data_IF_660681544097
#
_entry.id   IF_660681544097
#
_cell.length_a   1.000
_cell.length_b   1.000
_cell.length_c   1.000
_cell.angle_alpha   90.00
_cell.angle_beta   90.00
_cell.angle_gamma   90.00
#
_symmetry.space_group_name_H-M   'P 1'
#
loop_
_entity.id
_entity.type
_entity.pdbx_description
1 polymer ?
#
# COMPACT_ATOMS: atom_id res chain seq x y z
N UNK A 1 44.07 7.46 10.42
CA UNK A 1 43.78 8.48 9.74
C UNK A 1 43.72 10.22 10.32
N UNK A 2 44.72 10.89 9.96
CA UNK A 2 44.97 12.17 10.62
C UNK A 2 43.89 13.10 10.61
N UNK A 3 43.85 13.66 11.73
CA UNK A 3 42.54 15.17 12.18
C UNK A 3 42.44 15.43 11.14
N UNK A 4 43.81 16.26 10.37
CA UNK A 4 43.53 17.40 8.96
C UNK A 4 42.73 16.78 7.74
N UNK A 5 42.58 14.77 8.26
CA UNK A 5 41.43 14.23 6.69
C UNK A 5 40.20 14.48 7.44
N UNK A 6 40.11 14.57 8.62
CA UNK A 6 38.67 14.99 9.13
C UNK A 6 37.90 16.18 8.81
N UNK A 7 38.87 17.35 8.78
CA UNK A 7 38.50 18.71 8.58
C UNK A 7 38.50 18.68 7.38
N UNK A 8 39.24 18.49 6.33
CA UNK A 8 39.28 18.47 5.13
C UNK A 8 38.06 17.95 4.39
N UNK A 9 37.49 16.37 5.12
CA UNK A 9 36.24 15.87 4.79
C UNK A 9 34.96 16.78 5.28
N UNK A 10 34.98 17.22 6.39
CA UNK A 10 33.98 17.91 7.33
C UNK A 10 33.89 19.47 6.30
N UNK A 11 34.91 20.26 5.67
CA UNK A 11 34.69 21.42 5.19
C UNK A 11 34.26 21.06 3.61
N UNK A 12 34.66 19.91 2.62
CA UNK A 12 33.95 19.60 1.83
C UNK A 12 33.11 19.37 1.37
N UNK A 13 31.81 18.14 2.56
CA UNK A 13 30.50 18.62 3.12
C UNK A 13 29.99 19.53 3.56
N UNK A 14 30.36 20.25 4.22
CA UNK A 14 29.79 21.32 4.70
C UNK A 14 28.89 22.28 3.24
N UNK A 15 30.51 22.39 1.83
CA UNK A 15 30.45 23.48 0.82
C UNK A 15 28.79 22.41 -0.15
N UNK A 16 29.20 21.22 -0.20
CA UNK A 16 28.08 20.01 -0.77
C UNK A 16 27.09 20.77 -0.98
N UNK A 17 26.35 20.29 0.41
CA UNK A 17 24.92 21.01 1.17
C UNK A 17 25.12 22.34 0.80
N UNK A 18 26.17 23.30 1.34
CA UNK A 18 25.32 24.35 0.90
C UNK A 18 24.70 24.93 -0.94
N UNK A 19 25.95 24.13 -1.86
CA UNK A 19 25.52 24.43 -3.23
C UNK A 19 24.32 23.88 -3.46
N UNK A 20 23.36 22.55 -2.87
CA UNK A 20 22.02 21.93 -3.34
C UNK A 20 21.37 22.82 -2.71
N UNK A 21 21.00 23.44 -1.60
CA UNK A 21 20.19 24.14 -0.67
C UNK A 21 20.49 26.00 -1.56
N UNK A 22 21.18 26.00 -2.07
CA UNK A 22 21.67 27.37 -2.56
C UNK A 22 20.86 27.18 -4.36
N UNK A 23 20.63 26.08 -4.95
CA UNK A 23 20.21 25.24 -6.02
C UNK A 23 18.74 25.96 -5.82
N UNK A 24 17.87 25.71 -5.21
CA UNK A 24 16.17 25.47 -5.15
C UNK A 24 15.79 26.52 -4.40
N UNK A 25 16.48 28.09 -4.01
CA UNK A 25 16.23 28.77 -3.54
C UNK A 25 14.85 29.74 -3.38
N UNK A 26 15.14 29.93 -5.20
CA UNK A 26 14.20 30.78 -5.71
C UNK A 26 12.68 29.92 -5.85
N UNK A 27 12.82 28.49 -5.78
CA UNK A 27 11.90 27.64 -6.74
C UNK A 27 11.11 27.77 -5.29
N UNK A 28 12.22 26.75 -3.70
CA UNK A 28 11.71 27.11 -2.50
C UNK A 28 10.90 28.23 -2.02
N UNK A 29 11.41 29.85 -2.27
CA UNK A 29 10.76 31.03 -2.35
C UNK A 29 9.32 31.38 -2.59
N UNK A 30 9.10 30.66 -3.72
CA UNK A 30 8.17 30.66 -4.91
C UNK A 30 7.03 29.87 -3.87
N UNK A 31 7.28 28.34 -3.93
CA UNK A 31 6.32 27.28 -3.33
C UNK A 31 5.49 28.12 -2.02
N UNK A 32 6.47 28.71 -0.59
CA UNK A 32 6.19 28.99 0.43
C UNK A 32 5.13 30.37 0.03
N UNK A 33 5.52 31.19 -0.83
CA UNK A 33 4.57 32.43 -1.16
C UNK A 33 2.98 31.69 -1.93
N UNK A 34 2.63 30.41 -1.99
CA UNK A 34 1.17 30.23 -2.41
C UNK A 34 0.03 30.69 -1.80
N UNK A 35 -0.55 31.28 -2.26
CA UNK A 35 -1.91 31.83 -1.58
C UNK A 35 -2.79 30.73 -1.07
N UNK A 36 -3.47 31.03 0.49
CA UNK A 36 -4.00 30.01 1.18
C UNK A 36 -5.70 29.73 -0.05
N UNK A 37 -5.67 30.73 -0.62
CA UNK A 37 -6.87 30.75 -1.47
C UNK A 37 -7.07 29.52 -2.40
N UNK A 38 -5.16 29.17 -2.41
CA UNK A 38 -5.47 28.04 -3.50
C UNK A 38 -5.75 26.32 -2.99
N UNK A 39 -5.57 25.86 -1.47
CA UNK A 39 -5.94 25.08 -0.35
C UNK A 39 -7.02 24.09 -1.44
N UNK A 40 -8.17 24.54 -1.36
CA UNK A 40 -9.47 24.25 -2.02
C UNK A 40 -9.50 23.34 -3.59
N UNK A 41 -8.03 24.24 -3.92
CA UNK A 41 -7.85 23.98 -5.73
C UNK A 41 -6.68 23.71 -5.82
N UNK A 42 -6.83 22.18 -5.50
CA UNK A 42 -5.42 21.52 -5.84
C UNK A 42 -5.17 21.49 -7.11
N UNK A 43 -5.58 21.84 -8.07
CA UNK A 43 -4.90 21.51 -9.64
C UNK A 43 -4.47 23.17 -9.80
N UNK A 44 -5.08 24.23 -9.34
CA UNK A 44 -4.73 25.28 -9.54
C UNK A 44 -3.41 25.91 -8.21
N UNK A 45 -3.34 25.43 -7.12
CA UNK A 45 -2.45 25.24 -6.50
C UNK A 45 -1.12 24.48 -7.10
N UNK A 46 -1.41 23.18 -7.77
CA UNK A 46 -0.05 22.58 -8.71
C UNK A 46 0.10 23.64 -9.71
N UNK A 47 -0.68 24.06 -10.60
CA UNK A 47 -0.14 24.99 -11.63
C UNK A 47 0.57 26.15 -11.09
N UNK A 48 -0.15 26.77 -9.77
CA UNK A 48 0.89 27.91 -8.90
C UNK A 48 2.65 27.39 -8.95
N UNK A 49 2.82 26.22 -8.04
CA UNK A 49 3.53 25.63 -7.25
C UNK A 49 5.14 25.53 -8.50
N UNK A 50 4.51 24.98 -9.86
CA UNK A 50 5.28 24.02 -11.24
C UNK A 50 5.14 25.50 -12.07
N UNK A 51 5.01 26.75 -12.01
CA UNK A 51 4.81 28.01 -12.90
C UNK A 51 6.40 28.82 -12.40
N UNK A 52 7.35 28.67 -11.85
CA UNK A 52 8.67 28.78 -12.19
C UNK A 52 9.66 28.03 -12.56
N UNK A 53 9.59 26.42 -12.81
CA UNK A 53 10.08 25.45 -12.44
C UNK A 53 10.34 25.21 -14.22
N UNK A 54 11.50 25.22 -14.13
CA UNK A 54 12.07 24.43 -16.10
C UNK A 54 12.00 23.23 -16.34
N UNK A 55 12.12 22.53 -15.07
CA UNK A 55 12.20 20.86 -15.48
C UNK A 55 11.04 20.46 -14.13
N UNK A 56 11.39 18.94 -14.44
CA UNK A 56 10.60 17.96 -13.41
C UNK A 56 10.75 17.89 -12.63
N UNK A 57 12.74 18.11 -12.40
CA UNK A 57 13.25 18.13 -10.93
C UNK A 57 12.66 19.21 -9.87
N UNK A 58 12.89 20.56 -10.37
CA UNK A 58 12.35 21.44 -10.24
C UNK A 58 10.99 21.67 -9.82
N UNK A 59 10.37 20.90 -10.21
CA UNK A 59 8.38 20.91 -9.84
C UNK A 59 8.10 20.15 -9.10
N UNK A 60 9.58 18.74 -8.85
CA UNK A 60 9.16 17.95 -7.93
C UNK A 60 9.43 18.58 -5.83
N UNK A 61 10.71 19.72 -6.59
CA UNK A 61 11.15 20.33 -5.49
C UNK A 61 10.30 21.44 -5.02
N UNK A 62 9.28 22.21 -5.81
CA UNK A 62 8.75 23.22 -5.63
C UNK A 62 7.44 22.66 -4.67
N UNK A 63 6.88 21.33 -4.75
CA UNK A 63 5.63 20.89 -4.60
C UNK A 63 6.28 20.19 -2.88
N UNK A 64 7.82 19.77 -2.63
CA UNK A 64 8.29 19.05 -2.01
C UNK A 64 8.29 20.13 -0.79
N UNK A 65 8.56 21.62 -1.11
CA UNK A 65 8.79 22.31 -0.48
C UNK A 65 7.82 23.38 0.24
N UNK A 66 6.90 23.08 -0.40
CA UNK A 66 5.47 23.72 -0.04
C UNK A 66 4.71 22.91 0.90
N UNK A 67 4.77 21.75 0.46
CA UNK A 67 3.89 20.66 1.25
C UNK A 67 5.02 20.74 2.71
N UNK A 68 6.36 20.67 2.54
CA UNK A 68 6.79 20.72 4.06
C UNK A 68 6.80 22.24 4.84
N UNK A 69 6.44 23.12 4.38
CA UNK A 69 6.07 24.35 4.73
C UNK A 69 4.89 24.27 5.57
N UNK A 70 3.31 23.62 4.80
CA UNK A 70 2.34 24.05 4.97
C UNK A 70 1.79 22.75 5.88
N UNK A 71 2.29 22.48 5.91
CA UNK A 71 1.64 20.82 6.33
C UNK A 71 2.17 20.85 7.71
N UNK A 72 1.96 20.46 8.91
CA UNK A 72 2.35 20.32 10.29
C UNK A 72 2.89 18.61 10.45
N UNK A 73 3.54 18.47 11.32
CA UNK A 73 3.49 16.80 11.62
C UNK A 73 2.26 16.76 13.01
N UNK A 74 1.31 15.58 13.02
CA UNK A 74 0.13 15.44 14.37
C UNK A 74 0.77 14.75 15.03
N UNK A 75 1.53 15.08 15.84
CA UNK A 75 2.20 14.67 17.10
C UNK A 75 1.20 13.90 17.89
N UNK A 76 -0.04 14.56 18.30
CA UNK A 76 -1.07 13.90 19.10
C UNK A 76 -1.76 12.81 18.21
N UNK A 77 -2.11 13.01 16.93
CA UNK A 77 -2.58 11.74 16.52
C UNK A 77 -1.47 10.32 16.53
N UNK A 78 0.09 11.33 16.13
CA UNK A 78 1.34 9.74 15.98
C UNK A 78 1.11 9.01 17.53
N UNK A 79 0.89 9.94 18.51
CA UNK A 79 1.05 9.49 19.94
C UNK A 79 -0.37 8.53 20.22
N UNK A 80 -1.23 8.88 19.73
CA UNK A 80 -2.76 8.04 19.75
C UNK A 80 -2.81 6.87 18.86
N UNK A 81 -2.00 6.76 18.25
CA UNK A 81 -1.92 6.14 17.18
C UNK A 81 -3.32 6.28 16.28
N UNK A 82 -3.72 7.37 16.13
CA UNK A 82 -4.97 7.73 15.59
C UNK A 82 -5.13 7.95 14.01
N UNK A 83 -5.54 7.51 13.13
CA UNK A 83 -6.15 8.52 12.19
C UNK A 83 -6.91 9.33 12.13
N UNK A 84 -6.74 10.69 11.97
CA UNK A 84 -7.51 11.29 12.16
C UNK A 84 -8.40 12.32 10.62
N UNK A 85 -6.89 12.17 9.51
CA UNK A 85 -7.58 12.50 8.25
C UNK A 85 -8.24 11.09 7.19
N UNK A 86 -9.32 11.35 6.99
CA UNK A 86 -9.57 10.50 5.91
C UNK A 86 -9.45 10.33 4.38
N UNK A 87 -9.23 11.86 3.99
CA UNK A 87 -9.01 12.35 2.39
C UNK A 87 -7.68 13.47 2.14
N UNK A 88 -7.83 13.59 1.18
CA UNK A 88 -6.92 14.42 0.86
C UNK A 88 -7.21 16.06 1.04
N UNK A 89 -8.46 16.42 0.95
CA UNK A 89 -9.49 17.55 1.59
C UNK A 89 -8.91 17.94 2.78
N UNK A 90 -9.34 16.83 3.81
CA UNK A 90 -8.77 17.03 5.31
C UNK A 90 -7.60 17.33 5.52
N UNK A 91 -6.31 16.44 5.24
CA UNK A 91 -4.94 17.14 5.14
C UNK A 91 -4.76 18.39 5.07
N UNK A 92 -5.82 18.68 4.10
CA UNK A 92 -5.34 20.35 3.78
C UNK A 92 -5.85 21.12 4.45
N UNK A 93 -7.31 20.80 4.34
CA UNK A 93 -8.32 21.81 5.89
C UNK A 93 -7.88 21.80 6.89
N UNK A 94 -6.89 21.19 7.69
CA UNK A 94 -6.20 20.54 9.10
C UNK A 94 -4.55 21.63 8.81
N UNK A 95 -4.36 21.43 8.18
CA UNK A 95 -2.55 21.52 7.74
C UNK A 95 -1.66 20.83 8.52
N UNK A 96 -2.56 19.76 8.92
CA UNK A 96 -1.47 18.47 9.39
C UNK A 96 -1.94 16.79 8.98
N UNK A 97 -1.15 16.60 9.50
CA UNK A 97 -1.15 15.29 9.38
C UNK A 97 0.01 14.11 9.67
N UNK A 98 0.12 12.96 9.44
CA UNK A 98 0.92 11.42 9.57
C UNK A 98 1.79 11.44 8.47
N UNK A 99 2.70 10.59 8.63
CA UNK A 99 3.57 10.35 7.58
C UNK A 99 2.94 9.93 6.14
N UNK A 100 2.26 8.93 6.39
CA UNK A 100 1.53 8.64 5.23
C UNK A 100 0.09 9.77 4.68
N UNK A 101 -0.40 10.36 5.39
CA UNK A 101 -1.14 11.75 4.96
C UNK A 101 0.42 12.89 3.95
N UNK A 102 1.35 12.70 4.75
CA UNK A 102 2.55 13.31 3.97
C UNK A 102 2.55 12.96 2.22
N UNK A 103 3.17 11.71 2.47
CA UNK A 103 3.32 10.67 1.36
C UNK A 103 2.38 10.52 0.43
N UNK A 104 1.15 10.43 0.54
CA UNK A 104 -0.56 10.34 0.04
C UNK A 104 -0.75 12.03 -0.66
N UNK A 105 -0.30 13.11 -0.06
CA UNK A 105 -0.04 14.33 -0.52
C UNK A 105 0.61 14.68 -1.35
N UNK A 106 2.12 14.44 -1.21
CA UNK A 106 2.93 14.56 -2.13
C UNK A 106 3.10 14.03 -3.40
N UNK A 107 2.28 12.09 -3.88
CA UNK A 107 1.94 11.49 -4.61
C UNK A 107 0.93 12.33 -5.31
N UNK A 108 -0.35 12.95 -5.15
CA UNK A 108 -1.16 13.49 -5.68
C UNK A 108 -1.17 14.22 -6.00
N UNK A 109 -0.25 15.78 -5.85
CA UNK A 109 0.67 16.67 -6.14
C UNK A 109 1.86 16.68 -7.31
N UNK A 110 2.08 15.23 -7.43
CA UNK A 110 3.04 15.32 -8.18
C UNK A 110 2.25 14.11 -9.25
N UNK A 111 1.54 13.57 -9.58
CA UNK A 111 -0.07 13.15 -10.45
C UNK A 111 -0.35 14.44 -11.08
N UNK A 112 -1.04 15.49 -10.61
CA UNK A 112 -1.70 16.51 -11.06
C UNK A 112 -0.12 17.55 -11.86
N UNK A 113 0.71 17.13 -11.45
CA UNK A 113 2.08 17.91 -12.08
C UNK A 113 2.58 16.94 -13.44
N UNK A 114 2.07 16.23 -13.84
CA UNK A 114 2.19 15.34 -14.93
C UNK A 114 3.53 14.85 -14.52
N UNK A 115 3.53 14.03 -13.04
CA UNK A 115 4.78 13.23 -12.05
C UNK A 115 4.73 12.13 -11.95
N UNK A 116 5.49 11.24 -12.45
CA UNK A 116 5.39 9.53 -11.75
C UNK A 116 5.91 9.55 -10.40
N UNK A 117 4.88 9.48 -9.57
CA UNK A 117 5.09 9.45 -8.43
C UNK A 117 4.08 8.24 -7.46
N UNK A 118 5.24 7.35 -6.54
CA UNK A 118 4.34 6.39 -5.64
C UNK A 118 4.80 6.51 -4.19
N UNK A 119 3.66 6.25 -3.20
CA UNK A 119 3.67 6.25 -1.95
C UNK A 119 4.61 4.87 -1.67
N UNK A 120 5.38 4.52 -0.79
CA UNK A 120 6.10 3.98 -0.41
C UNK A 120 5.99 3.43 0.83
N UNK A 121 5.54 2.32 1.81
CA UNK A 121 5.12 2.04 3.30
C UNK A 121 6.59 1.59 3.55
N UNK A 122 6.81 1.41 5.09
CA UNK A 122 8.19 0.36 5.31
C UNK A 122 8.34 1.08 6.40
N UNK A 123 9.40 0.48 7.14
CA UNK A 123 10.00 0.98 8.45
C UNK A 123 10.94 1.52 8.66
N UNK A 124 10.49 2.78 9.80
CA UNK A 124 12.19 3.43 9.85
C UNK A 124 12.24 3.48 11.43
N UNK A 125 14.10 4.00 11.33
CA UNK A 125 14.40 3.76 12.49
C UNK A 125 15.38 5.24 13.44
N UNK A 126 15.29 5.54 14.20
CA UNK A 126 15.68 6.33 14.79
C UNK A 126 17.18 6.14 15.97
N UNK A 127 18.55 6.84 15.39
CA UNK A 127 19.66 6.45 15.83
C UNK A 127 20.04 5.71 14.97
N UNK A 128 21.53 5.80 16.02
CA UNK A 128 22.70 4.76 15.45
C UNK A 128 23.19 3.22 15.81
N UNK A 129 22.74 3.17 16.71
CA UNK A 129 22.27 1.55 17.54
C UNK A 129 21.45 0.55 17.10
N UNK A 130 21.92 -0.58 17.13
CA UNK A 130 20.91 -1.79 17.12
C UNK A 130 19.95 -1.48 17.85
N UNK A 131 18.53 -2.14 16.92
CA UNK A 131 17.12 -1.68 17.04
C UNK A 131 16.81 -3.25 16.91
N UNK A 132 15.22 -3.21 17.40
CA UNK A 132 14.66 -4.25 17.18
C UNK A 132 13.35 -3.60 16.07
N UNK A 133 13.61 -4.49 15.43
CA UNK A 133 12.36 -4.32 13.92
C UNK A 133 10.63 -4.17 14.17
N UNK A 134 10.32 -2.71 14.14
CA UNK A 134 8.95 -2.84 14.47
C UNK A 134 8.08 -3.82 14.12
N UNK A 135 6.87 -4.29 14.55
CA UNK A 135 5.99 -5.43 13.99
C UNK A 135 5.29 -5.66 12.88
N UNK A 136 5.19 -4.28 12.13
CA UNK A 136 4.37 -3.71 11.13
C UNK A 136 5.09 -2.69 10.74
N UNK A 137 5.46 -2.12 9.21
CA UNK A 137 5.64 -0.83 8.75
C UNK A 137 5.02 0.25 9.66
N UNK A 138 5.70 1.53 10.00
CA UNK A 138 5.42 2.51 10.79
C UNK A 138 5.58 3.54 10.11
N UNK A 139 6.09 3.75 8.94
CA UNK A 139 6.42 5.05 8.07
C UNK A 139 6.40 4.90 6.72
N UNK A 140 6.18 6.23 6.02
CA UNK A 140 5.73 6.22 4.74
C UNK A 140 6.36 7.53 4.24
N UNK A 141 7.16 7.26 2.76
CA UNK A 141 7.52 7.93 2.27
C UNK A 141 7.31 7.80 0.82
N UNK A 142 7.73 8.72 -0.20
CA UNK A 142 7.85 8.35 -1.62
C UNK A 142 9.17 8.22 -2.61
N UNK A 143 9.29 7.46 -3.56
CA UNK A 143 9.69 7.15 -4.85
C UNK A 143 8.92 7.89 -5.88
N UNK A 144 9.74 8.28 -6.93
CA UNK A 144 9.58 9.68 -7.38
C UNK A 144 10.53 8.74 -9.05
N UNK A 145 9.97 9.19 -10.32
CA UNK A 145 10.68 8.66 -11.47
C UNK A 145 10.68 10.44 -12.06
N UNK A 146 12.11 10.29 -12.11
CA UNK A 146 12.52 11.76 -12.80
C UNK A 146 14.04 11.58 -13.45
N UNK A 147 14.49 11.64 -14.57
CA UNK A 147 15.70 11.60 -15.16
C UNK A 147 15.83 10.53 -16.05
N UNK A 148 14.67 9.77 -16.33
CA UNK A 148 14.67 8.35 -16.34
C UNK A 148 15.22 7.39 -15.34
N UNK A 149 14.64 7.40 -14.30
CA UNK A 149 15.23 6.25 -12.74
C UNK A 149 14.38 6.45 -11.90
N UNK A 150 14.04 5.84 -10.96
CA UNK A 150 13.22 6.00 -9.33
C UNK A 150 14.50 6.72 -8.52
N UNK A 151 13.89 7.87 -7.62
CA UNK A 151 14.78 8.52 -6.66
C UNK A 151 13.31 8.26 -5.41
N UNK A 152 14.68 8.69 -4.33
CA UNK A 152 13.66 8.82 -2.65
C UNK A 152 13.18 9.97 -2.55
N UNK A 153 12.13 10.39 -1.40
CA UNK A 153 11.89 11.57 -1.02
C UNK A 153 11.32 11.06 0.09
N UNK A 154 11.66 11.83 1.15
CA UNK A 154 10.70 12.22 2.54
C UNK A 154 10.33 13.43 2.75
N UNK A 155 8.96 13.90 2.38
CA UNK A 155 8.59 15.27 3.34
C UNK A 155 8.53 15.31 4.29
N UNK A 156 8.29 14.04 5.14
CA UNK A 156 8.13 14.32 6.48
C UNK A 156 9.12 14.62 7.22
N UNK A 157 10.12 13.43 7.29
CA UNK A 157 11.61 14.17 7.59
C UNK A 157 11.89 15.10 7.22
N UNK A 158 11.81 15.59 5.50
CA UNK A 158 12.29 16.93 5.18
C UNK A 158 11.56 18.16 5.43
N UNK A 159 10.01 18.35 6.15
CA UNK A 159 9.79 19.14 6.91
C UNK A 159 10.23 19.62 8.61
N UNK A 160 11.65 19.05 8.84
CA UNK A 160 11.81 19.30 10.15
C UNK A 160 13.63 18.97 10.43
N UNK A 161 14.30 20.25 9.11
CA UNK A 161 15.67 19.86 8.95
C UNK A 161 16.69 20.20 9.76
N UNK A 162 17.32 18.99 10.22
CA UNK A 162 18.55 18.61 10.96
C UNK A 162 18.42 18.73 12.47
N UNK A 163 16.99 17.90 12.82
CA UNK A 163 16.59 16.70 13.33
C UNK A 163 17.47 15.58 13.24
N UNK A 164 17.65 14.91 12.48
CA UNK A 164 17.55 13.34 12.13
C UNK A 164 19.47 13.33 12.18
N UNK A 165 19.99 12.52 13.42
CA UNK A 165 21.37 12.87 13.40
C UNK A 165 21.98 12.11 12.20
N UNK A 166 21.99 11.02 11.69
CA UNK A 166 22.09 9.83 11.05
C UNK A 166 22.23 11.04 9.38
N UNK A 167 21.54 11.86 9.07
CA UNK A 167 21.04 12.61 8.01
C UNK A 167 22.37 13.43 8.36
N UNK A 168 22.28 14.37 9.26
CA UNK A 168 23.19 14.73 9.46
C UNK A 168 24.85 14.33 9.43
N UNK A 169 24.84 13.26 9.99
CA UNK A 169 26.79 12.48 9.62
C UNK A 169 27.17 12.63 8.40
N UNK A 170 25.68 12.30 7.29
CA UNK A 170 26.39 11.48 5.79
C UNK A 170 25.90 12.72 5.07
N UNK A 171 25.51 14.07 5.42
CA UNK A 171 25.30 15.59 4.55
C UNK A 171 24.03 15.02 3.19
N UNK A 172 23.65 14.66 3.85
CA UNK A 172 22.50 14.62 3.06
C UNK A 172 20.66 15.41 3.28
N UNK A 173 20.10 15.29 2.78
CA UNK A 173 18.31 15.79 2.86
C UNK A 173 17.70 14.65 2.38
N UNK A 174 16.50 15.19 2.59
CA UNK A 174 15.56 13.94 2.62
C UNK A 174 14.78 14.46 0.79
N UNK A 175 15.02 15.76 -0.07
CA UNK A 175 14.55 15.47 -1.14
C UNK A 175 15.76 14.63 -2.47
N UNK A 176 16.02 13.75 -2.86
CA UNK A 176 16.35 13.12 -3.86
C UNK A 176 17.09 12.42 -3.43
N UNK A 177 17.36 11.40 -1.96
CA UNK A 177 18.44 11.35 -1.33
C UNK A 177 18.63 10.09 -1.99
N UNK A 178 20.65 9.66 -2.07
CA UNK A 178 20.48 8.69 -2.32
C UNK A 178 19.87 7.09 -1.84
N UNK A 179 20.05 6.13 -2.46
CA UNK A 179 19.44 4.79 -2.10
C UNK A 179 20.62 4.21 -0.77
N UNK A 180 21.23 4.59 -1.02
CA UNK A 180 22.83 3.53 -0.11
C UNK A 180 22.44 4.79 1.62
N UNK A 181 22.40 6.14 1.39
CA UNK A 181 22.52 6.89 2.76
C UNK A 181 20.51 6.44 3.01
N UNK A 182 19.81 6.82 2.42
CA UNK A 182 17.98 6.29 2.85
C UNK A 182 17.57 4.96 3.69
N UNK A 183 18.37 4.03 2.82
CA UNK A 183 18.68 2.64 3.56
C UNK A 183 19.00 2.71 5.04
N UNK A 184 19.73 3.55 5.25
CA UNK A 184 20.02 3.86 6.73
C UNK A 184 19.19 4.02 7.74
N UNK A 185 18.08 4.44 7.23
CA UNK A 185 16.99 5.06 8.70
C UNK A 185 15.31 4.67 7.47
N UNK A 186 15.36 4.15 6.42
CA UNK A 186 13.91 3.57 5.76
C UNK A 186 14.55 2.40 5.35
N UNK A 187 13.61 0.79 5.62
CA UNK A 187 13.37 -0.26 4.83
C UNK A 187 12.13 -0.40 4.74
N UNK A 188 11.84 -0.24 3.15
CA UNK A 188 10.58 -0.67 2.66
C UNK A 188 10.08 -1.87 3.26
N UNK A 189 8.62 -1.88 3.32
CA UNK A 189 8.26 -3.61 3.22
C UNK A 189 7.78 -3.94 1.92
N UNK A 190 8.46 -3.60 0.72
CA UNK A 190 8.81 -4.23 -0.66
C UNK A 190 10.29 -3.72 -0.79
N UNK A 191 11.26 -4.90 -1.05
CA UNK A 191 12.18 -4.77 -1.48
C UNK A 191 12.79 -3.83 -2.79
N UNK A 192 11.76 -4.41 -3.55
CA UNK A 192 12.22 -2.80 -5.04
C UNK A 192 12.18 -1.85 -4.45
N UNK A 193 11.84 -0.97 -3.90
CA UNK A 193 11.70 0.19 -3.42
C UNK A 193 12.76 0.87 -2.91
N UNK A 194 13.40 -0.32 -2.62
CA UNK A 194 15.04 0.57 -1.88
C UNK A 194 15.93 1.12 -3.02
N UNK A 195 15.16 0.57 -4.22
CA UNK A 195 16.56 1.14 -5.25
C UNK A 195 18.07 1.00 -5.10
N UNK A 196 18.11 -0.25 -4.39
CA UNK A 196 19.19 -0.72 -4.61
C UNK A 196 19.65 -1.67 -5.27
N UNK A 197 20.51 -2.54 -5.94
CA UNK A 197 20.70 -3.59 -6.79
C UNK A 197 20.94 -4.50 -5.35
N UNK A 198 21.36 -4.60 -4.17
CA UNK A 198 21.21 -5.55 -3.46
C UNK A 198 20.15 -4.89 -2.15
N UNK A 199 19.41 -5.70 -1.76
CA UNK A 199 18.49 -5.49 -1.19
C UNK A 199 19.17 -5.78 0.57
N UNK A 200 19.04 -4.96 1.51
CA UNK A 200 19.14 -5.10 2.88
C UNK A 200 17.85 -5.62 3.43
N UNK A 201 17.58 -6.87 4.27
CA UNK A 201 16.92 -7.51 4.26
C UNK A 201 16.48 -6.96 6.27
N UNK A 202 15.39 -7.01 7.02
CA UNK A 202 15.19 -6.93 7.81
C UNK A 202 16.57 -7.14 9.11
N UNK A 203 16.36 -8.16 9.38
CA UNK A 203 17.98 -8.66 9.90
C UNK A 203 19.21 -7.61 9.76
N UNK A 204 19.13 -7.46 8.41
CA UNK A 204 20.54 -6.90 8.08
C UNK A 204 20.12 -4.92 8.95
N UNK A 205 18.90 -4.23 8.27
CA UNK A 205 18.60 -3.02 8.78
C UNK A 205 18.93 -2.53 10.07
N UNK A 206 18.63 -4.08 11.17
CA UNK A 206 18.71 -4.10 12.90
C UNK A 206 20.11 -3.53 13.39
N UNK A 207 21.00 -3.68 12.40
CA UNK A 207 22.35 -3.61 12.71
C UNK A 207 22.66 -1.98 12.94
N UNK A 208 23.76 -1.86 13.74
CA UNK A 208 24.39 -0.56 13.79
C UNK A 208 24.66 -0.10 12.55
N UNK A 209 24.28 1.78 12.58
CA UNK A 209 23.93 2.43 11.04
C UNK A 209 25.51 2.53 10.72
N UNK A 210 26.95 1.81 11.07
CA UNK A 210 28.17 2.33 10.52
C UNK A 210 28.25 0.38 10.01
N UNK A 211 27.85 -0.50 10.62
CA UNK A 211 27.59 -1.52 10.28
C UNK A 211 26.82 -2.04 8.74
N UNK A 212 25.72 -1.42 9.04
CA UNK A 212 25.11 -1.26 7.81
C UNK A 212 25.45 -0.53 6.68
N UNK A 213 26.32 0.84 6.96
CA UNK A 213 26.65 1.35 5.83
C UNK A 213 27.59 0.50 5.22
N UNK A 214 28.77 -0.38 5.96
CA UNK A 214 29.71 -0.81 5.65
C UNK A 214 29.13 -2.05 4.52
N UNK A 215 28.01 -2.28 5.38
CA UNK A 215 27.60 -3.73 4.19
C UNK A 215 26.99 -3.33 2.75
N UNK A 216 26.23 -1.92 2.65
CA UNK A 216 25.50 -1.47 1.49
C UNK A 216 26.99 -1.24 0.85
N UNK A 217 27.86 -0.86 1.09
CA UNK A 217 29.09 -0.19 0.26
C UNK A 217 29.99 -1.56 -0.18
N UNK A 218 29.87 -2.50 0.21
CA UNK A 218 30.45 -4.01 0.35
C UNK A 218 30.34 -4.71 -1.18
N UNK A 219 28.86 -4.44 -1.25
CA UNK A 219 28.42 -5.31 -2.05
C UNK A 219 28.03 -5.14 -3.67
N UNK A 220 28.71 -6.15 -4.65
CA UNK A 220 29.41 -6.43 -6.21
C UNK A 220 28.44 -6.52 -6.73
N UNK A 221 27.00 -6.95 -6.50
CA UNK A 221 26.42 -8.21 -7.55
C UNK A 221 24.51 -8.28 -6.94
N UNK A 222 23.58 -7.47 -7.49
CA UNK A 222 22.37 -8.12 -7.37
C UNK A 222 21.32 -7.48 -8.07
N UNK A 223 20.30 -8.07 -8.26
CA UNK A 223 19.17 -8.14 -8.92
C UNK A 223 18.49 -6.68 -10.15
N UNK A 224 17.95 -6.56 -10.94
CA UNK A 224 17.26 -5.68 -11.80
C UNK A 224 16.47 -5.18 -11.10
N UNK A 225 16.39 -4.38 -9.71
CA UNK A 225 14.92 -3.50 -9.56
C UNK A 225 14.15 -3.11 -10.00
N UNK A 226 14.26 -2.33 -11.71
CA UNK A 226 14.07 -1.74 -12.48
C UNK A 226 12.67 -2.65 -13.35
N UNK A 227 13.32 -3.62 -13.18
CA UNK A 227 12.22 -4.54 -14.91
C UNK A 227 10.76 -4.90 -13.23
N UNK A 228 10.93 -5.34 -12.11
CA UNK A 228 10.09 -5.74 -11.15
C UNK A 228 9.61 -4.27 -10.31
N UNK A 229 9.96 -2.97 -10.45
CA UNK A 229 9.01 -2.15 -10.52
C UNK A 229 8.67 -2.10 -11.22
N UNK A 230 8.76 -2.03 -13.15
CA UNK A 230 7.75 -2.06 -14.20
C UNK A 230 6.69 -3.17 -14.31
N UNK A 231 7.01 -4.34 -13.88
CA UNK A 231 6.32 -5.44 -13.54
C UNK A 231 4.75 -5.07 -12.39
N UNK A 232 5.25 -4.70 -11.60
CA UNK A 232 4.37 -3.93 -10.26
C UNK A 232 3.34 -3.09 -10.88
N UNK A 233 4.09 -2.05 -11.58
CA UNK A 233 3.50 -0.91 -11.80
C UNK A 233 1.88 -1.46 -13.14
N UNK A 234 2.68 -2.37 -13.85
CA UNK A 234 1.43 -3.05 -14.79
C UNK A 234 0.08 -3.31 -14.06
N UNK A 235 0.13 -3.23 -12.85
CA UNK A 235 -1.30 -4.09 -12.12
C UNK A 235 -1.76 -2.67 -11.89
N UNK A 236 -3.27 -3.17 -11.35
CA UNK A 236 -4.40 -2.15 -10.98
C UNK A 236 -4.02 -2.07 -9.83
N UNK A 237 -4.45 -0.86 -9.04
CA UNK A 237 -4.35 -0.28 -7.51
C UNK A 237 -4.64 -1.31 -6.92
N UNK A 238 -6.30 -1.96 -6.82
CA UNK A 238 -6.18 -3.06 -5.81
C UNK A 238 -5.49 -4.05 -5.87
N UNK A 239 -5.06 -4.93 -7.17
CA UNK A 239 -3.70 -5.57 -6.89
C UNK A 239 -2.64 -5.66 -6.35
N UNK A 240 -1.71 -3.72 -7.01
CA UNK A 240 -0.41 -3.42 -6.34
C UNK A 240 -1.17 -3.50 -4.92
N UNK A 241 -1.79 -3.31 -4.29
CA UNK A 241 -2.45 -2.94 -2.53
C UNK A 241 -2.03 -4.48 -2.21
N UNK A 242 -2.51 -5.40 -3.06
CA UNK A 242 -2.66 -6.85 -2.32
C UNK A 242 -1.10 -7.40 -2.37
N UNK A 243 -0.45 -7.18 -3.66
CA UNK A 243 0.77 -7.31 -3.48
C UNK A 243 1.68 -7.21 -2.41
N UNK A 244 1.52 -5.63 -2.12
CA UNK A 244 1.97 -4.84 -1.30
C UNK A 244 2.11 -5.45 0.00
N UNK A 245 1.34 -5.84 0.02
CA UNK A 245 0.72 -6.66 1.95
C UNK A 245 1.25 -8.35 2.04
N UNK A 246 1.46 -8.60 0.47
CA UNK A 246 1.88 -9.78 0.46
C UNK A 246 3.17 -10.06 0.64
N UNK A 247 3.81 -9.01 -0.11
CA UNK A 247 5.64 -8.50 0.22
C UNK A 247 6.00 -8.06 1.51
N UNK A 248 4.72 -7.40 2.30
CA UNK A 248 5.42 -7.03 3.20
C UNK A 248 5.52 -8.23 4.51
N UNK A 249 4.39 -9.48 4.41
CA UNK A 249 4.43 -10.07 5.41
C UNK A 249 5.47 -11.80 4.73
N UNK A 250 6.40 -11.49 3.53
CA UNK A 250 7.04 -12.12 3.41
C UNK A 250 8.27 -11.81 3.73
N UNK A 251 8.27 -10.26 3.48
CA UNK A 251 9.79 -10.17 3.73
C UNK A 251 9.78 -9.80 5.43
N UNK A 252 8.89 -9.67 6.03
CA UNK A 252 8.96 -9.65 8.00
C UNK A 252 7.79 -10.53 8.21
N UNK A 253 7.94 -11.56 8.57
CA UNK A 253 6.63 -12.53 8.94
C UNK A 253 6.09 -12.30 10.39
N UNK A 254 5.30 -11.23 10.63
CA UNK A 254 4.72 -10.68 12.15
C UNK A 254 2.85 -10.82 11.64
N UNK A 255 2.57 -11.29 13.07
CA UNK A 255 0.82 -11.53 12.69
C UNK A 255 0.71 -9.93 12.86
N UNK A 256 0.95 -8.83 12.74
CA UNK A 256 0.28 -7.71 12.17
C UNK A 256 0.41 -8.10 10.67
N UNK A 257 1.31 -7.58 10.18
CA UNK A 257 1.68 -8.45 8.67
C UNK A 257 0.52 -9.54 7.96
N UNK A 258 0.48 -10.45 8.98
CA UNK A 258 -0.34 -12.06 8.57
C UNK A 258 -1.83 -11.04 8.44
N UNK A 259 -2.50 -9.95 9.31
CA UNK A 259 -3.56 -9.67 9.37
C UNK A 259 -3.63 -8.56 8.31
N UNK A 260 -2.55 -7.90 8.01
CA UNK A 260 -2.85 -6.82 7.16
C UNK A 260 -3.06 -7.33 5.32
N UNK A 261 -2.24 -8.33 5.26
CA UNK A 261 -2.28 -9.59 3.70
C UNK A 261 -3.78 -10.00 4.11
N UNK A 262 -4.22 -10.96 4.81
CA UNK A 262 -5.41 -11.06 5.14
C UNK A 262 -6.49 -10.26 4.56
N UNK A 263 -6.44 -9.20 5.46
CA UNK A 263 -7.25 -7.76 5.13
C UNK A 263 -7.58 -7.52 3.40
N UNK A 264 -5.91 -7.49 3.44
CA UNK A 264 -5.75 -7.22 1.12
C UNK A 264 -6.35 -8.17 0.53
N UNK A 265 -6.15 -9.43 0.56
CA UNK A 265 -7.27 -10.49 0.10
C UNK A 265 -8.80 -10.45 0.10
N UNK A 266 -9.03 -10.09 1.51
CA UNK A 266 -10.81 -9.52 1.46
C UNK A 266 -11.46 -8.18 0.81
N UNK A 267 -10.22 -7.57 0.65
CA UNK A 267 -10.44 -6.07 0.10
C UNK A 267 -10.43 -6.27 -1.37
N UNK A 268 -9.70 -7.37 -2.00
CA UNK A 268 -9.45 -7.94 -3.23
C UNK A 268 -10.62 -7.95 -3.52
N UNK A 269 -10.92 -9.54 -2.82
CA UNK A 269 -12.03 -9.99 -3.32
C UNK A 269 -13.85 -8.98 -2.97
N UNK A 270 -13.97 -8.61 -2.33
CA UNK A 270 -14.81 -7.23 -2.18
C UNK A 270 -15.03 -6.63 -3.51
N UNK A 271 -13.79 -5.91 -4.01
CA UNK A 271 -13.35 -5.69 -5.70
C UNK A 271 -14.08 -6.37 -6.37
N UNK A 272 -13.29 -7.86 -6.75
CA UNK A 272 -13.61 -8.63 -7.70
C UNK A 272 -15.84 -8.99 -7.70
N UNK A 273 -16.12 -9.26 -6.48
CA UNK A 273 -17.35 -9.46 -6.03
C UNK A 273 -18.18 -8.03 -7.18
N UNK A 274 -17.67 -6.74 -6.62
CA UNK A 274 -18.14 -5.42 -6.88
C UNK A 274 -18.41 -5.52 -8.84
N UNK A 275 -16.98 -5.78 -9.44
CA UNK A 275 -17.06 -6.50 -10.66
C UNK A 275 -18.04 -7.73 -11.41
N UNK A 276 -18.56 -8.24 -10.59
CA UNK A 276 -18.75 -9.33 -10.63
C UNK A 276 -20.35 -8.82 -11.02
N UNK A 277 -21.09 -7.93 -10.12
CA UNK A 277 -22.41 -7.43 -10.12
C UNK A 277 -23.39 -7.19 -11.31
N UNK A 278 -22.34 -6.24 -12.43
CA UNK A 278 -22.91 -5.98 -13.67
C UNK A 278 -23.07 -7.05 -14.83
N UNK A 279 -22.48 -8.10 -14.17
CA UNK A 279 -22.28 -9.64 -15.12
C UNK A 279 -23.85 -10.21 -14.92
N UNK A 280 -24.29 -10.02 -13.48
CA UNK A 280 -25.65 -11.53 -13.04
C UNK A 280 -26.31 -10.36 -13.91
N UNK A 281 -26.28 -8.57 -13.77
CA UNK A 281 -27.55 -8.10 -14.24
C UNK A 281 -27.43 -8.51 -15.63
N UNK A 282 -26.64 -9.06 -16.63
CA UNK A 282 -26.40 -9.03 -17.84
C UNK A 282 -26.64 -10.49 -18.29
N UNK A 283 -27.14 -11.35 -17.34
CA UNK A 283 -27.48 -12.84 -17.26
C UNK A 283 -25.98 -13.56 -17.98
N UNK A 284 -24.86 -13.11 -17.73
CA UNK A 284 -23.56 -13.22 -18.16
C UNK A 284 -22.83 -14.13 -17.31
N UNK A 285 -23.80 -15.67 -16.86
CA UNK A 285 -23.23 -16.22 -15.82
C UNK A 285 -21.82 -16.97 -15.56
N UNK A 286 -21.43 -17.81 -17.02
CA UNK A 286 -20.14 -17.80 -17.04
C UNK A 286 -19.45 -17.04 -16.43
N UNK A 287 -19.68 -15.46 -16.46
CA UNK A 287 -18.20 -14.52 -16.41
C UNK A 287 -18.64 -14.38 -14.72
N UNK A 288 -19.80 -14.24 -14.49
CA UNK A 288 -19.99 -13.56 -13.24
C UNK A 288 -19.08 -14.92 -12.00
N UNK A 289 -19.67 -16.44 -12.66
CA UNK A 289 -19.10 -16.91 -11.63
C UNK A 289 -17.85 -17.28 -11.33
N UNK A 290 -17.21 -17.06 -12.71
CA UNK A 290 -15.70 -17.00 -12.83
C UNK A 290 -14.98 -16.22 -11.65
N UNK A 291 -15.31 -15.04 -12.00
CA UNK A 291 -15.05 -13.44 -10.68
C UNK A 291 -15.38 -14.38 -9.22
N UNK A 292 -16.32 -14.70 -9.32
CA UNK A 292 -17.14 -15.07 -7.32
C UNK A 292 -16.04 -16.44 -7.29
N UNK A 293 -15.86 -17.04 -8.58
CA UNK A 293 -14.91 -18.69 -7.49
C UNK A 293 -13.50 -17.47 -7.51
N UNK A 294 -13.34 -16.82 -8.10
CA UNK A 294 -12.17 -15.97 -7.64
C UNK A 294 -12.01 -15.55 -6.41
N UNK A 295 -13.15 -14.71 -6.24
CA UNK A 295 -13.38 -13.83 -5.00
C UNK A 295 -13.36 -15.09 -4.24
N UNK A 296 -14.07 -15.54 -3.70
CA UNK A 296 -14.15 -17.05 -2.94
C UNK A 296 -12.99 -17.56 -2.19
N UNK A 297 -11.87 -17.75 -3.50
CA UNK A 297 -10.25 -18.45 -3.39
C UNK A 297 -9.58 -17.77 -2.44
N UNK A 298 -10.21 -16.15 -2.99
CA UNK A 298 -9.09 -15.38 -1.89
C UNK A 298 -9.72 -14.93 -0.37
N UNK A 299 -11.05 -15.21 -0.33
CA UNK A 299 -11.44 -14.93 0.97
C UNK A 299 -11.41 -16.84 1.77
N UNK A 300 -11.01 -17.60 1.41
CA UNK A 300 -10.44 -18.83 2.00
C UNK A 300 -9.33 -18.33 2.30
N UNK A 301 -7.98 -18.06 1.24
CA UNK A 301 -6.71 -17.67 1.60
C UNK A 301 -6.54 -16.70 2.49
N UNK A 302 -7.62 -15.72 3.04
CA UNK A 302 -7.80 -14.73 3.80
C UNK A 302 -7.85 -15.27 5.62
N UNK A 303 -9.01 -16.39 5.20
CA UNK A 303 -9.51 -17.31 6.42
C UNK A 303 -8.77 -18.19 7.33
N UNK A 304 -7.44 -18.86 6.53
CA UNK A 304 -6.49 -19.39 6.68
C UNK A 304 -5.33 -18.46 7.63
N UNK A 305 -5.31 -17.50 6.89
CA UNK A 305 -4.10 -16.56 7.86
C UNK A 305 -4.66 -15.30 8.93
N UNK A 306 -6.39 -15.14 9.11
CA UNK A 306 -6.54 -14.12 10.01
C UNK A 306 -7.81 -14.98 10.34
N UNK A 307 -8.86 -14.69 11.51
CA UNK A 307 -10.14 -14.93 11.95
C UNK A 307 -10.80 -14.30 11.41
N UNK A 308 -11.88 -13.91 10.97
CA UNK A 308 -12.97 -13.21 10.34
C UNK A 308 -13.51 -12.04 11.38
N UNK A 309 -14.37 -10.94 11.56
CA UNK A 309 -14.72 -10.01 11.95
C UNK A 309 -16.07 -10.65 11.21
N UNK A 310 -17.32 -10.41 11.98
CA UNK A 310 -18.95 -10.90 11.86
C UNK A 310 -18.91 -10.36 10.02
N UNK A 311 -18.88 -9.07 9.70
CA UNK A 311 -19.17 -8.57 8.26
C UNK A 311 -18.05 -9.26 7.77
N UNK A 312 -16.75 -9.87 8.06
CA UNK A 312 -16.35 -10.68 6.84
C UNK A 312 -16.69 -11.92 6.83
N UNK A 313 -16.98 -12.62 7.66
CA UNK A 313 -17.58 -13.74 7.85
C UNK A 313 -19.27 -13.67 6.88
N UNK A 314 -20.37 -12.33 7.26
CA UNK A 314 -21.28 -12.40 6.58
C UNK A 314 -21.02 -12.20 4.40
N UNK A 315 -19.91 -11.50 4.29
CA UNK A 315 -19.21 -11.47 3.25
C UNK A 315 -19.30 -12.58 2.25
N UNK A 316 -17.97 -13.48 2.81
CA UNK A 316 -18.14 -14.63 2.53
C UNK A 316 -19.26 -15.51 2.33
N UNK A 317 -20.00 -15.55 3.31
CA UNK A 317 -21.26 -16.57 2.84
C UNK A 317 -21.97 -16.02 2.16
N UNK A 318 -21.97 -14.74 1.99
CA UNK A 318 -22.90 -14.06 0.80
C UNK A 318 -22.22 -14.36 -0.64
N UNK A 319 -20.78 -14.72 -0.80
CA UNK A 319 -20.56 -15.08 -1.57
C UNK A 319 -20.34 -16.63 -1.93
N UNK A 320 -20.63 -17.02 -1.21
CA UNK A 320 -20.97 -18.76 -1.67
C UNK A 320 -22.48 -18.98 -1.67
N UNK A 321 -23.39 -18.29 -1.40
CA UNK A 321 -24.84 -18.33 -1.34
C UNK A 321 -24.69 -17.53 -2.96
N UNK A 322 -24.60 -16.63 -3.32
CA UNK A 322 -24.88 -15.90 -4.88
C UNK A 322 -24.47 -17.09 -5.32
N UNK A 323 -22.80 -17.31 -5.52
CA UNK A 323 -22.19 -18.37 -6.80
C UNK A 323 -23.16 -19.53 -6.71
N UNK A 324 -23.73 -20.54 -5.46
CA UNK A 324 -24.75 -21.32 -5.13
C UNK A 324 -25.82 -21.27 -6.28
N UNK A 325 -26.65 -20.12 -5.91
CA UNK A 325 -27.51 -19.55 -7.22
C UNK A 325 -27.63 -19.40 -8.36
N UNK A 326 -26.26 -19.12 -8.94
CA UNK A 326 -25.49 -18.65 -10.41
C UNK A 326 -25.38 -20.29 -10.76
N UNK A 327 -24.61 -21.29 -10.28
CA UNK A 327 -24.59 -22.55 -10.38
C UNK A 327 -26.10 -23.40 -11.01
N UNK A 328 -27.10 -23.02 -9.82
CA UNK A 328 -28.18 -23.83 -10.14
C UNK A 328 -28.67 -23.02 -11.49
N UNK A 329 -28.64 -21.84 -11.75
CA UNK A 329 -29.38 -21.26 -12.84
C UNK A 329 -28.42 -21.66 -13.98
N UNK A 330 -27.44 -21.66 -14.13
CA UNK A 330 -26.29 -22.21 -14.59
C UNK A 330 -26.81 -24.12 -15.81
N UNK A 331 -27.01 -24.51 -14.13
CA UNK A 331 -27.79 -26.24 -14.38
C UNK A 331 -28.97 -26.30 -15.39
N UNK A 332 -29.11 -25.09 -15.30
CA UNK A 332 -30.74 -25.02 -16.35
C UNK A 332 -30.95 -24.72 -17.64
N UNK A 333 -29.17 -24.35 -18.32
CA UNK A 333 -29.10 -23.68 -19.11
C UNK A 333 -28.26 -24.95 -19.93
N UNK A 334 -27.92 -26.18 -19.14
CA UNK A 334 -26.83 -27.28 -19.77
C UNK A 334 -27.59 -28.06 -20.51
N UNK A 335 -27.03 -29.13 -21.75
CA UNK A 335 -27.51 -30.02 -21.65
C UNK A 335 -27.02 -31.55 -21.40
N UNK A 336 -25.65 -32.05 -21.12
CA UNK A 336 -25.33 -32.70 -20.36
C UNK A 336 -25.54 -32.85 -19.21
N UNK A 337 -26.68 -34.06 -18.76
CA UNK A 337 -26.87 -34.41 -17.26
C UNK A 337 -25.50 -34.58 -16.52
N UNK A 338 -24.26 -34.86 -16.63
CA UNK A 338 -22.88 -34.60 -16.42
C UNK A 338 -22.82 -33.67 -15.61
N UNK A 339 -22.71 -32.37 -17.34
CA UNK A 339 -22.22 -31.12 -16.63
C UNK A 339 -23.32 -30.45 -15.68
N UNK A 340 -24.93 -30.82 -15.36
CA UNK A 340 -25.61 -30.60 -14.65
C UNK A 340 -25.54 -30.89 -13.42
N UNK A 341 -24.64 -32.31 -13.50
CA UNK A 341 -24.72 -32.76 -11.74
C UNK A 341 -23.45 -32.01 -11.07
N UNK A 342 -22.79 -31.54 -12.24
CA UNK A 342 -21.32 -31.47 -11.73
C UNK A 342 -21.65 -30.16 -11.01
N UNK A 343 -21.96 -29.07 -11.72
CA UNK A 343 -22.87 -27.77 -11.30
C UNK A 343 -24.04 -27.71 -9.94
N UNK A 344 -24.69 -28.87 -9.79
CA UNK A 344 -25.18 -28.71 -8.67
C UNK A 344 -24.81 -29.43 -7.67
N UNK A 345 -23.54 -30.38 -7.66
CA UNK A 345 -22.89 -30.89 -6.24
C UNK A 345 -21.65 -29.92 -6.32
N UNK A 346 -21.30 -28.40 -6.92
CA UNK A 346 -20.26 -27.41 -6.21
C UNK A 346 -21.36 -26.23 -5.75
N UNK A 347 -22.72 -26.41 -6.37
CA UNK A 347 -23.84 -25.57 -5.78
C UNK A 347 -24.40 -25.80 -4.17
N UNK A 348 -24.44 -27.37 -4.26
CA UNK A 348 -24.66 -27.98 -2.76
C UNK A 348 -23.48 -27.71 -1.76
N UNK A 349 -22.03 -28.17 -2.11
CA UNK A 349 -21.11 -27.77 -1.56
C UNK A 349 -20.97 -26.44 -1.00
N UNK A 350 -21.25 -25.53 -1.89
CA UNK A 350 -21.09 -24.10 -1.56
C UNK A 350 -21.95 -23.94 -0.80
N UNK A 351 -23.22 -24.20 -0.59
CA UNK A 351 -24.76 -23.84 0.32
C UNK A 351 -24.31 -24.28 1.79
N UNK A 352 -23.96 -25.29 1.71
CA UNK A 352 -23.12 -26.41 2.87
C UNK A 352 -22.09 -25.93 3.73
N UNK A 353 -20.82 -25.05 3.02
CA UNK A 353 -20.21 -24.38 3.35
C UNK A 353 -20.47 -22.86 3.87
N UNK A 354 -21.92 -22.11 3.06
CA UNK A 354 -21.94 -20.72 3.64
C UNK A 354 -23.28 -21.41 5.09
N UNK A 355 -23.95 -22.35 5.25
CA UNK A 355 -24.36 -22.79 6.21
C UNK A 355 -23.15 -22.83 7.35
N UNK A 356 -22.52 -23.18 7.28
CA UNK A 356 -21.36 -23.28 8.40
C UNK A 356 -20.89 -22.34 8.68
N UNK A 357 -20.57 -21.31 8.07
CA UNK A 357 -20.10 -19.68 8.17
C UNK A 357 -20.83 -19.44 9.17
N UNK A 358 -22.37 -18.95 8.09
CA UNK A 358 -23.07 -18.45 9.11
C UNK A 358 -23.60 -18.87 10.59
N UNK A 359 -23.51 -20.15 10.76
CA UNK A 359 -24.01 -20.66 12.26
C UNK A 359 -22.63 -20.29 12.82
N UNK A 360 -21.58 -19.79 12.68
CA UNK A 360 -20.35 -19.22 13.51
C UNK A 360 -20.84 -18.28 13.45
N UNK A 361 -21.23 -17.11 13.52
CA UNK A 361 -21.80 -16.02 14.30
C UNK A 361 -22.43 -15.99 15.17
N UNK A 362 -23.22 -14.88 16.04
CA UNK A 362 -23.40 -14.85 17.34
C UNK A 362 -24.56 -15.00 16.92
N UNK A 363 -25.21 -15.81 18.50
CA UNK A 363 -26.66 -15.72 17.94
C UNK A 363 -28.09 -14.75 17.57
N UNK A 364 -27.59 -13.44 18.11
CA UNK A 364 -28.33 -12.64 17.76
C UNK A 364 -28.23 -11.43 16.35
N UNK A 365 -27.02 -12.60 16.00
CA UNK A 365 -27.33 -12.16 14.17
C UNK A 365 -28.29 -12.17 13.40
N UNK A 366 -28.34 -11.39 12.44
CA UNK A 366 -29.25 -11.54 11.34
C UNK A 366 -29.56 -12.87 10.47
N UNK A 367 -28.17 -12.75 9.78
CA UNK A 367 -28.09 -13.82 8.59
C UNK A 367 -27.59 -15.26 10.09
N UNK A 368 -27.29 -15.20 10.85
CA UNK A 368 -27.32 -16.44 11.50
C UNK A 368 -28.67 -17.62 11.34
N UNK A 369 -30.22 -16.27 11.48
CA UNK A 369 -31.29 -16.78 11.42
C UNK A 369 -31.74 -17.29 9.84
N UNK A 370 -31.11 -16.48 9.24
CA UNK A 370 -31.39 -16.27 7.14
C UNK A 370 -31.05 -17.92 7.08
N UNK A 371 -29.00 -18.17 7.98
CA UNK A 371 -28.71 -19.56 7.35
C UNK A 371 -29.30 -20.65 7.84
N UNK A 372 -30.19 -21.14 9.10
CA UNK A 372 -31.32 -21.58 9.36
C UNK A 372 -32.71 -22.25 9.00
N UNK A 373 -32.88 -21.73 7.94
CA UNK A 373 -34.22 -20.98 7.45
C UNK A 373 -34.10 -21.43 5.52
N UNK A 374 -32.95 -20.18 5.44
CA UNK A 374 -33.12 -19.95 3.90
C UNK A 374 -31.75 -21.17 2.85
N UNK A 375 -30.51 -21.42 3.67
CA UNK A 375 -30.21 -22.52 3.09
C UNK A 375 -30.83 -23.82 3.23
N UNK A 376 -31.51 -24.19 4.14
CA UNK A 376 -31.56 -25.06 4.51
C UNK A 376 -32.85 -25.61 3.07
N UNK A 377 -33.50 -24.72 2.89
CA UNK A 377 -34.72 -24.95 1.78
C UNK A 377 -34.05 -24.64 0.06
N UNK A 378 -32.84 -23.99 -0.04
CA UNK A 378 -32.10 -24.64 -1.12
C UNK A 378 -31.44 -25.62 -0.97
N UNK A 379 -30.63 -25.75 0.22
CA UNK A 379 -29.97 -27.18 0.05
C UNK A 379 -31.11 -28.96 -0.41
N UNK A 380 -31.92 -28.47 0.54
CA UNK A 380 -33.30 -29.49 -0.27
C UNK A 380 -33.64 -29.51 -1.26
N UNK A 381 -34.06 -28.37 -2.02
CA UNK A 381 -33.80 -28.21 -3.95
C UNK A 381 -33.29 -28.92 -4.82
N UNK A 382 -31.67 -28.32 -4.11
CA UNK A 382 -30.92 -28.76 -4.97
C UNK A 382 -30.36 -30.55 -4.94
N UNK A 383 -30.86 -30.60 -3.11
CA UNK A 383 -30.59 -32.41 -3.33
C UNK A 383 -31.85 -32.91 -4.32
N UNK A 384 -32.72 -32.45 -4.13
CA UNK A 384 -34.01 -32.98 -5.30
C UNK A 384 -33.58 -33.41 -6.84
N UNK A 385 -32.63 -32.19 -7.35
CA UNK A 385 -32.14 -32.13 -8.57
C UNK A 385 -30.99 -33.02 -9.23
N UNK A 386 -30.02 -33.41 -7.79
CA UNK A 386 -29.50 -34.39 -7.67
C UNK A 386 -29.79 -35.39 -7.98
N UNK A 387 -30.68 -36.04 -7.20
CA UNK A 387 -31.02 -37.02 -7.09
C UNK A 387 -32.16 -37.64 -8.05
N UNK A 388 -32.41 -36.83 -9.27
CA UNK A 388 -33.04 -36.67 -10.13
C UNK A 388 -32.43 -37.22 -11.27
N UNK A 389 -30.61 -36.74 -11.46
CA UNK A 389 -29.78 -36.94 -12.44
C UNK A 389 -29.12 -38.38 -12.07
N UNK A 390 -29.26 -39.03 -10.50
CA UNK A 390 -28.50 -40.32 -10.37
C UNK A 390 -29.11 -41.44 -10.24
#
# INVERSE_FOLDING_TARGET
MSTLFRIALLAGLNLAVLSAQAQYQAIDRHARRAPDTLLHALPQLVGYLAEPAENEREKARSLYAWLAHNIAYDEEASRQDRRINQNIEDILRRGRGLCFDYSLLYAELCRLAGLQCVSVSGYSRQGLEAMEMPPAPDHSWNAIFLDGHWQLIDVTWGASPGQDALMAVYGADYFLSPPRLFILNHLPAQPMWQLLPCPVGPAEFCRPADALAALVKAQDSCYNYPDTIRAFLQHSGQEQSLLEAESAYRFHSTAKNQAAWAQSLLDYAVYLSEQASPLQQADSLKAFLKLQAEAISYCRKAQVLAPFLPWQTEFYAGLLVNQAVALNQQSDKVRAEAEELALLKEARKNLEEAKRTLLALPADNYYRQYAEQQCAAYLEAIAHNIRRLE
#
